data_IF_717070652105
#
_entry.id   IF_717070652105
#
_cell.length_a   1.000
_cell.length_b   1.000
_cell.length_c   1.000
_cell.angle_alpha   90.00
_cell.angle_beta   90.00
_cell.angle_gamma   90.00
#
_symmetry.space_group_name_H-M   'P 1'
#
loop_
_entity.id
_entity.type
_entity.pdbx_description
1 polymer ?
#
# COMPACT_ATOMS: atom_id res chain seq x y z
N UNK A 1 -47.11 -88.12 40.93
CA UNK A 1 -48.09 -89.76 41.90
C UNK A 1 -46.46 -90.66 41.13
N UNK A 2 -46.39 -91.29 42.78
CA UNK A 2 -45.26 -92.15 43.13
C UNK A 2 -43.62 -91.88 42.81
N UNK A 3 -42.24 -92.32 43.23
CA UNK A 3 -42.32 -92.79 44.39
C UNK A 3 -40.93 -93.40 44.42
N UNK A 4 -39.57 -92.78 44.99
CA UNK A 4 -38.59 -93.31 46.19
C UNK A 4 -37.98 -94.44 45.52
N UNK A 5 -36.95 -94.05 45.94
CA UNK A 5 -35.84 -95.37 46.06
C UNK A 5 -35.08 -96.13 45.18
N UNK A 6 -33.51 -96.46 45.08
CA UNK A 6 -32.57 -96.49 46.53
C UNK A 6 -31.52 -97.31 45.69
N UNK A 7 -30.15 -97.14 46.03
CA UNK A 7 -29.11 -97.77 46.20
C UNK A 7 -28.60 -98.28 45.27
N UNK A 8 -27.04 -98.09 45.38
CA UNK A 8 -25.98 -98.80 45.78
C UNK A 8 -24.89 -97.96 46.23
N UNK A 9 -24.19 -98.58 47.43
CA UNK A 9 -22.68 -98.08 47.75
C UNK A 9 -21.98 -99.14 47.30
N UNK A 10 -20.86 -98.68 47.43
CA UNK A 10 -19.38 -99.06 47.67
C UNK A 10 -18.06 -98.02 48.51
N UNK A 11 -18.35 -98.14 49.93
CA UNK A 11 -17.17 -97.45 50.61
C UNK A 11 -15.50 -97.90 50.73
N UNK A 12 -14.79 -96.91 50.22
CA UNK A 12 -13.35 -97.44 50.03
C UNK A 12 -12.80 -97.14 51.07
N UNK A 13 -12.77 -96.96 52.07
CA UNK A 13 -11.56 -96.56 53.44
C UNK A 13 -10.27 -96.06 52.50
N UNK A 14 -9.46 -95.24 52.41
CA UNK A 14 -8.35 -94.96 53.11
C UNK A 14 -8.37 -94.03 53.84
N UNK A 15 -8.59 -93.67 55.58
CA UNK A 15 -7.97 -92.71 56.89
C UNK A 15 -6.99 -92.80 56.70
N UNK A 16 -6.36 -91.33 56.37
CA UNK A 16 -5.23 -90.79 57.50
C UNK A 16 -4.35 -90.01 56.69
N UNK A 17 -4.29 -88.74 57.01
CA UNK A 17 -3.82 -87.39 57.20
C UNK A 17 -4.41 -86.61 57.77
N UNK A 18 -4.29 -86.29 59.37
CA UNK A 18 -4.59 -85.34 59.80
C UNK A 18 -3.48 -84.39 59.69
N UNK A 19 -3.58 -83.31 58.44
CA UNK A 19 -2.71 -82.34 58.57
C UNK A 19 -3.21 -80.93 58.63
N UNK A 20 -3.17 -80.25 59.65
CA UNK A 20 -3.07 -78.89 59.63
C UNK A 20 -3.44 -78.16 58.53
N UNK A 21 -4.51 -77.05 58.58
CA UNK A 21 -4.69 -76.40 57.35
C UNK A 21 -4.09 -75.08 58.69
N UNK A 22 -2.52 -75.14 58.29
CA UNK A 22 -1.79 -74.07 58.56
C UNK A 22 -2.57 -73.36 57.42
N UNK A 23 -2.59 -71.73 57.35
CA UNK A 23 -3.20 -70.92 56.70
C UNK A 23 -2.07 -70.91 55.43
N UNK A 24 -2.08 -70.68 54.16
CA UNK A 24 -1.23 -70.26 53.44
C UNK A 24 -1.29 -68.65 53.40
N UNK A 25 0.21 -68.67 53.60
CA UNK A 25 0.48 -67.43 53.38
C UNK A 25 0.99 -66.70 51.83
N UNK A 26 -0.44 -65.66 51.94
CA UNK A 26 -0.55 -64.99 50.89
C UNK A 26 0.87 -64.72 49.90
N UNK A 27 1.38 -65.12 48.75
CA UNK A 27 2.05 -65.08 48.00
C UNK A 27 2.33 -63.30 47.96
N UNK A 28 3.50 -62.64 48.17
CA UNK A 28 4.13 -61.01 48.30
C UNK A 28 3.42 -60.23 47.12
N UNK A 29 2.81 -59.59 46.97
CA UNK A 29 2.13 -58.76 45.83
C UNK A 29 3.09 -58.33 44.83
N UNK A 30 3.37 -58.34 43.69
CA UNK A 30 4.21 -58.01 42.15
C UNK A 30 4.23 -56.76 42.40
N UNK A 31 5.94 -56.36 42.33
CA UNK A 31 6.18 -55.02 41.97
C UNK A 31 5.42 -54.12 41.12
N UNK A 32 4.97 -52.51 41.61
CA UNK A 32 4.51 -51.97 40.35
C UNK A 32 5.64 -51.98 39.56
N UNK A 33 4.70 -51.35 37.96
CA UNK A 33 5.55 -50.90 36.91
C UNK A 33 5.93 -49.49 37.75
N UNK A 34 7.77 -49.26 36.77
CA UNK A 34 8.23 -48.25 36.63
C UNK A 34 7.21 -47.38 35.98
N UNK A 35 6.64 -46.11 36.51
CA UNK A 35 6.42 -45.16 35.24
C UNK A 35 7.14 -44.14 34.74
N UNK A 36 6.85 -44.33 33.31
CA UNK A 36 7.58 -43.88 32.15
C UNK A 36 8.37 -42.20 32.28
N UNK A 37 9.33 -41.86 32.08
CA UNK A 37 9.29 -41.11 31.60
C UNK A 37 8.74 -40.00 30.93
N UNK A 38 8.17 -38.85 30.93
CA UNK A 38 7.71 -37.73 30.11
C UNK A 38 8.64 -37.22 29.15
N UNK A 39 8.53 -36.95 27.72
CA UNK A 39 9.49 -36.57 26.27
C UNK A 39 9.75 -35.49 26.91
N UNK A 40 11.10 -35.16 26.15
CA UNK A 40 11.18 -33.89 26.54
C UNK A 40 10.59 -32.89 25.54
N UNK A 41 10.42 -31.53 25.81
CA UNK A 41 9.86 -30.63 24.66
C UNK A 41 10.89 -30.19 23.99
N UNK A 42 10.11 -29.83 22.84
CA UNK A 42 10.98 -29.70 20.99
C UNK A 42 11.16 -27.83 21.63
N UNK A 43 12.60 -27.58 21.00
CA UNK A 43 12.97 -26.14 21.10
C UNK A 43 12.36 -25.15 19.97
N UNK A 44 12.14 -23.83 20.25
CA UNK A 44 11.24 -23.43 19.92
C UNK A 44 12.40 -22.86 18.25
N UNK A 45 11.95 -22.51 16.95
CA UNK A 45 12.36 -22.38 16.06
C UNK A 45 12.95 -20.92 16.09
N UNK A 46 14.24 -20.47 15.47
CA UNK A 46 14.46 -19.24 15.41
C UNK A 46 13.76 -18.26 14.80
N UNK A 47 14.00 -17.34 15.17
CA UNK A 47 13.38 -16.17 14.01
C UNK A 47 13.88 -15.92 12.97
N UNK A 48 12.96 -15.32 11.63
CA UNK A 48 13.82 -15.02 10.66
C UNK A 48 14.39 -13.69 10.77
N UNK A 49 15.49 -13.48 9.72
CA UNK A 49 16.55 -12.08 9.82
C UNK A 49 15.30 -11.34 9.05
N UNK A 50 15.25 -9.70 9.34
CA UNK A 50 15.01 -9.35 9.03
C UNK A 50 15.20 -8.81 7.36
N UNK A 51 14.40 -8.25 6.27
CA UNK A 51 14.74 -8.19 4.74
C UNK A 51 15.71 -7.06 4.77
N UNK A 52 16.51 -6.85 3.62
CA UNK A 52 17.32 -5.41 3.30
C UNK A 52 16.10 -4.58 2.79
N UNK A 53 16.31 -3.24 3.00
CA UNK A 53 15.66 -2.30 2.20
C UNK A 53 16.09 -2.58 0.97
N UNK A 54 14.90 -1.94 -0.62
CA UNK A 54 15.09 -2.19 -1.81
C UNK A 54 16.24 -1.01 -2.28
N UNK A 55 17.21 -1.20 -3.19
CA UNK A 55 18.23 -0.58 -3.59
C UNK A 55 17.26 0.06 -4.91
N UNK A 56 16.99 1.87 -4.21
CA UNK A 56 16.99 2.60 -5.42
C UNK A 56 15.94 3.66 -5.08
N UNK A 57 14.54 3.39 -3.89
CA UNK A 57 13.71 3.89 -3.34
C UNK A 57 14.51 5.17 -3.34
N UNK A 58 15.46 5.64 -2.65
CA UNK A 58 15.48 6.55 -2.43
C UNK A 58 16.04 7.49 -3.71
N UNK A 59 16.67 7.32 -4.38
CA UNK A 59 16.81 7.89 -5.39
C UNK A 59 15.17 7.93 -6.23
N UNK A 60 14.27 7.63 -6.27
CA UNK A 60 12.81 7.69 -6.87
C UNK A 60 12.39 9.01 -6.11
N UNK A 61 12.20 9.52 -4.83
CA UNK A 61 11.86 10.06 -4.04
C UNK A 61 12.20 11.32 -4.21
N UNK A 62 13.90 11.66 -4.50
CA UNK A 62 14.94 12.70 -3.90
C UNK A 62 14.29 13.76 -4.89
N UNK A 63 13.35 13.93 -5.85
CA UNK A 63 12.97 15.10 -6.41
C UNK A 63 11.81 15.70 -5.81
N UNK A 64 11.59 15.39 -4.85
CA UNK A 64 10.20 16.04 -4.40
C UNK A 64 8.98 15.45 -4.74
N UNK A 65 7.53 16.26 -4.60
CA UNK A 65 6.65 15.76 -4.44
C UNK A 65 4.87 16.64 -4.99
N UNK A 66 4.59 16.40 -5.56
CA UNK A 66 3.06 16.74 -6.20
C UNK A 66 2.33 16.48 -4.79
N UNK A 67 1.18 17.36 -4.18
CA UNK A 67 -0.15 17.15 -3.12
C UNK A 67 -0.57 16.93 -4.00
N UNK A 68 -1.79 16.74 -4.32
CA UNK A 68 -3.32 16.37 -5.20
C UNK A 68 -4.62 16.15 -4.50
N UNK A 69 -5.31 17.48 -4.13
CA UNK A 69 -6.68 17.59 -3.04
C UNK A 69 -7.71 17.53 -4.20
N UNK A 70 -8.66 16.63 -4.36
CA UNK A 70 -9.92 16.64 -5.26
C UNK A 70 -11.13 16.67 -3.90
N UNK A 71 -11.97 17.91 -4.29
CA UNK A 71 -13.33 18.06 -3.46
C UNK A 71 -14.08 18.07 -4.16
N UNK A 72 -15.37 17.59 -3.77
CA UNK A 72 -16.12 17.47 -4.57
C UNK A 72 -17.68 16.22 -4.25
N UNK A 73 -18.42 15.60 -5.13
CA UNK A 73 -19.16 14.89 -4.96
C UNK A 73 -19.00 13.56 -5.81
N UNK A 74 -18.98 12.27 -5.55
CA UNK A 74 -18.59 11.20 -6.40
C UNK A 74 -19.90 10.82 -7.06
N UNK A 75 -19.85 10.18 -7.83
CA UNK A 75 -20.60 9.68 -8.43
C UNK A 75 -22.04 9.02 -7.73
N UNK A 76 -21.56 8.23 -6.86
CA UNK A 76 -23.14 8.34 -6.09
C UNK A 76 -23.29 9.06 -4.94
N UNK A 77 -23.70 10.26 -5.37
CA UNK A 77 -23.85 11.57 -4.53
C UNK A 77 -23.48 11.74 -3.21
N UNK A 78 -22.22 10.61 -2.63
CA UNK A 78 -21.38 11.43 -1.14
C UNK A 78 -20.65 12.09 -1.52
N UNK A 79 -20.74 13.54 -0.58
CA UNK A 79 -19.67 14.38 -0.63
C UNK A 79 -18.11 13.52 -0.15
N UNK A 80 -16.90 13.86 -0.62
CA UNK A 80 -15.61 14.02 -0.51
C UNK A 80 -14.78 14.66 -0.52
N UNK A 81 -13.69 14.32 0.34
CA UNK A 81 -12.58 15.34 -0.17
C UNK A 81 -11.04 14.14 -0.22
N UNK A 82 -9.93 13.91 -1.36
CA UNK A 82 -9.45 13.44 -1.31
C UNK A 82 -8.15 13.77 -1.18
N UNK A 83 -7.25 13.78 -0.53
CA UNK A 83 -5.80 14.10 -0.75
C UNK A 83 -4.64 12.84 -0.54
N UNK A 84 -3.85 12.83 -2.16
CA UNK A 84 -2.90 12.28 -1.96
C UNK A 84 -1.44 12.82 -2.43
N UNK A 85 -0.43 12.25 -1.96
CA UNK A 85 0.99 12.90 -2.55
C UNK A 85 1.45 11.97 -3.03
N UNK A 86 2.05 12.39 -4.26
CA UNK A 86 2.60 12.11 -5.45
C UNK A 86 3.87 12.03 -5.52
N UNK A 87 5.09 11.27 -5.57
CA UNK A 87 6.58 11.41 -5.18
C UNK A 87 7.39 10.56 -5.79
N UNK A 88 7.08 9.69 -6.92
CA UNK A 88 7.98 8.87 -7.29
C UNK A 88 8.14 9.26 -8.84
N UNK A 89 9.30 9.38 -9.32
CA UNK A 89 10.26 9.62 -10.21
C UNK A 89 11.12 8.84 -10.96
N UNK A 90 10.86 8.09 -12.06
CA UNK A 90 11.95 7.58 -12.99
C UNK A 90 13.19 8.49 -13.27
N UNK A 91 14.41 7.60 -12.82
CA UNK A 91 15.54 8.53 -13.39
C UNK A 91 15.65 7.99 -14.76
N UNK A 92 15.13 7.43 -15.83
CA UNK A 92 15.32 6.96 -16.84
C UNK A 92 14.71 7.95 -18.28
N UNK A 93 13.96 8.43 -17.94
CA UNK A 93 13.05 9.91 -18.45
C UNK A 93 13.27 11.25 -17.79
N UNK A 94 13.96 11.40 -17.01
CA UNK A 94 13.98 12.47 -16.41
C UNK A 94 14.27 13.60 -16.91
N UNK A 95 14.61 13.64 -17.90
CA UNK A 95 15.23 14.93 -19.08
C UNK A 95 13.58 14.89 -19.60
N UNK A 96 12.63 14.23 -19.94
CA UNK A 96 11.16 14.75 -20.14
C UNK A 96 10.25 14.92 -19.37
N UNK A 97 10.32 14.29 -18.37
CA UNK A 97 8.99 14.46 -17.46
C UNK A 97 9.59 15.18 -15.88
N UNK A 98 10.62 15.62 -15.60
CA UNK A 98 10.85 15.97 -14.42
C UNK A 98 12.16 17.48 -15.02
N UNK A 99 11.89 18.34 -15.80
CA UNK A 99 13.27 19.40 -16.73
C UNK A 99 12.17 20.85 -16.29
N UNK A 100 13.43 21.37 -16.42
CA UNK A 100 13.23 23.09 -16.71
C UNK A 100 13.92 23.50 -17.80
N UNK A 101 12.91 23.91 -18.97
CA UNK A 101 13.37 24.95 -20.30
C UNK A 101 13.58 26.39 -19.78
N UNK A 102 15.20 26.99 -19.90
CA UNK A 102 15.21 28.69 -19.69
C UNK A 102 15.75 28.54 -20.66
N UNK A 103 14.56 29.78 -21.38
CA UNK A 103 15.20 30.74 -22.45
C UNK A 103 14.73 31.99 -21.87
N UNK A 104 14.95 33.50 -23.15
CA UNK A 104 15.43 34.48 -22.66
C UNK A 104 14.01 34.95 -22.36
N UNK A 105 12.61 34.74 -23.20
CA UNK A 105 11.68 35.16 -23.13
C UNK A 105 10.42 33.47 -22.43
N UNK A 106 11.28 32.85 -22.23
CA UNK A 106 10.50 31.28 -21.87
C UNK A 106 11.07 30.82 -20.56
N UNK A 107 10.26 30.05 -19.94
CA UNK A 107 10.43 29.47 -18.35
C UNK A 107 9.32 28.47 -18.61
N UNK A 108 9.92 27.29 -18.82
CA UNK A 108 8.52 26.02 -19.16
C UNK A 108 9.34 25.38 -17.94
N UNK A 109 8.19 24.02 -16.79
CA UNK A 109 8.86 23.45 -16.60
C UNK A 109 8.01 21.95 -16.82
N UNK A 110 8.31 21.08 -16.68
CA UNK A 110 7.32 19.50 -17.00
C UNK A 110 7.56 18.46 -16.17
N UNK A 111 6.47 18.26 -14.85
CA UNK A 111 6.54 17.50 -13.80
C UNK A 111 6.01 16.36 -13.61
N UNK A 112 6.34 15.43 -14.01
CA UNK A 112 5.59 13.97 -13.95
C UNK A 112 5.78 13.48 -12.34
N UNK A 113 4.28 13.17 -11.70
CA UNK A 113 5.07 12.53 -10.12
C UNK A 113 4.00 11.17 -10.38
N UNK A 114 4.31 9.64 -10.27
CA UNK A 114 3.80 8.84 -9.81
C UNK A 114 3.70 8.36 -8.26
N UNK A 115 2.33 7.94 -8.12
CA UNK A 115 1.63 7.65 -6.69
C UNK A 115 2.61 6.67 -5.90
N UNK A 116 2.45 5.90 -7.00
CA UNK A 116 3.68 4.39 -6.20
C UNK A 116 4.62 4.25 -7.29
N UNK A 117 5.89 3.44 -6.62
CA UNK A 117 6.98 3.26 -7.50
C UNK A 117 6.58 2.69 -8.96
N UNK A 118 7.41 3.03 -9.92
CA UNK A 118 6.86 2.91 -11.59
C UNK A 118 7.32 1.53 -11.56
N UNK A 119 6.88 0.82 -12.23
CA UNK A 119 7.63 -0.30 -12.69
C UNK A 119 7.58 -0.64 -14.25
N UNK A 120 7.96 -0.70 -14.95
CA UNK A 120 8.21 -1.03 -16.66
C UNK A 120 6.93 -1.21 -17.36
N UNK A 121 6.06 -2.26 -16.73
CA UNK A 121 5.17 -3.06 -17.26
C UNK A 121 3.28 -1.91 -16.82
N UNK A 122 3.60 -1.67 -15.92
CA UNK A 122 2.88 -0.91 -15.59
C UNK A 122 2.83 0.62 -14.49
N UNK A 123 2.79 1.65 -15.17
CA UNK A 123 2.88 3.19 -14.64
C UNK A 123 1.40 3.15 -13.43
N UNK A 124 1.59 3.91 -12.46
CA UNK A 124 0.77 3.84 -11.50
C UNK A 124 -0.04 4.73 -11.48
N UNK A 125 -0.69 4.88 -10.59
CA UNK A 125 -1.57 6.72 -10.95
C UNK A 125 -0.12 7.93 -10.81
N UNK A 126 -0.77 8.30 -11.78
CA UNK A 126 0.25 9.77 -12.14
C UNK A 126 -0.39 11.11 -12.84
N UNK A 127 0.44 11.89 -12.09
CA UNK A 127 -0.15 12.86 -12.42
C UNK A 127 1.13 13.96 -12.69
N UNK A 128 1.07 14.46 -14.15
CA UNK A 128 1.80 15.87 -15.11
C UNK A 128 1.62 16.82 -14.72
N UNK A 129 2.50 17.87 -14.78
CA UNK A 129 2.18 19.31 -14.75
C UNK A 129 3.04 19.74 -15.59
N UNK A 130 2.48 20.52 -16.80
CA UNK A 130 3.41 21.53 -17.81
C UNK A 130 2.94 23.14 -16.81
N UNK A 131 3.80 23.74 -16.48
CA UNK A 131 3.79 25.10 -16.36
C UNK A 131 4.55 25.98 -17.36
N UNK A 132 4.22 26.74 -17.79
CA UNK A 132 4.85 27.65 -18.95
C UNK A 132 4.17 29.26 -18.68
N UNK A 133 5.89 29.54 -18.49
CA UNK A 133 5.40 31.38 -18.55
C UNK A 133 6.49 31.97 -19.37
N UNK A 134 5.18 33.26 -20.62
CA UNK A 134 6.03 33.55 -21.57
C UNK A 134 5.87 35.10 -21.16
N UNK A 135 7.24 35.59 -21.39
CA UNK A 135 7.91 36.77 -20.87
C UNK A 135 7.74 37.14 -18.98
N UNK A 136 8.56 36.07 -18.76
CA UNK A 136 8.77 36.16 -17.22
C UNK A 136 9.09 37.75 -16.65
N UNK A 137 8.15 38.30 -15.53
CA UNK A 137 8.45 39.11 -14.95
C UNK A 137 7.98 40.53 -16.01
N UNK A 138 7.69 40.46 -17.03
CA UNK A 138 7.51 41.98 -17.83
C UNK A 138 5.59 42.19 -17.81
N UNK A 139 5.94 42.99 -18.78
CA UNK A 139 4.17 43.29 -18.40
C UNK A 139 3.04 42.59 -19.29
N UNK A 140 3.45 41.56 -20.16
CA UNK A 140 2.84 41.00 -21.41
C UNK A 140 3.16 39.54 -20.76
N UNK A 141 3.55 39.25 -19.92
CA UNK A 141 3.75 37.68 -19.07
C UNK A 141 2.13 36.90 -18.99
N UNK A 142 2.35 36.02 -19.49
CA UNK A 142 1.23 34.52 -20.02
C UNK A 142 1.86 33.68 -18.96
N UNK A 143 0.89 32.90 -18.34
CA UNK A 143 0.86 31.74 -17.98
C UNK A 143 0.04 30.40 -19.13
N UNK A 144 0.65 29.64 -19.13
CA UNK A 144 -0.32 28.33 -19.94
C UNK A 144 0.11 27.42 -18.67
N UNK A 145 -0.88 26.74 -18.08
CA UNK A 145 -0.78 25.38 -16.84
C UNK A 145 -1.33 24.44 -17.94
N UNK A 146 -1.12 23.15 -17.51
CA UNK A 146 -1.94 22.00 -17.48
C UNK A 146 -1.45 21.07 -16.75
N UNK A 147 -2.47 20.07 -16.24
CA UNK A 147 -2.51 19.36 -15.52
C UNK A 147 -3.16 18.08 -15.69
N UNK A 148 -2.52 16.75 -15.94
CA UNK A 148 -3.26 15.34 -16.65
C UNK A 148 -2.93 14.41 -14.98
N UNK A 149 -3.73 14.07 -14.79
CA UNK A 149 -3.80 12.98 -13.85
C UNK A 149 -4.43 11.80 -14.53
N UNK A 150 -3.62 10.68 -14.90
CA UNK A 150 -3.75 9.26 -15.30
C UNK A 150 -4.20 7.78 -14.03
N UNK A 151 -4.90 7.35 -14.60
CA UNK A 151 -5.05 6.00 -13.69
C UNK A 151 -4.89 6.00 -12.04
N UNK A 152 -5.67 7.46 -12.03
CA UNK A 152 -5.78 7.58 -10.64
C UNK A 152 -6.93 7.06 -9.55
N UNK A 153 -6.74 6.04 -9.14
CA UNK A 153 -7.98 5.17 -7.85
C UNK A 153 -8.31 5.65 -6.80
N UNK A 154 -9.41 6.17 -6.66
CA UNK A 154 -9.56 6.98 -5.65
C UNK A 154 -10.26 5.49 -4.81
N UNK A 155 -9.98 4.68 -3.15
CA UNK A 155 -10.76 4.66 -2.73
C UNK A 155 -10.68 5.05 -1.32
N UNK A 156 -12.47 4.78 -0.77
CA UNK A 156 -12.65 5.23 0.26
C UNK A 156 -13.04 4.75 1.25
N UNK A 157 -13.15 4.90 2.61
CA UNK A 157 -13.60 4.45 3.92
C UNK A 157 -14.25 3.32 3.93
N UNK A 158 -15.73 3.47 3.21
CA UNK A 158 -16.79 2.65 2.79
C UNK A 158 -16.44 1.52 2.01
N UNK A 159 -15.12 1.40 1.62
CA UNK A 159 -14.82 0.22 0.59
C UNK A 159 -15.03 0.32 -1.01
N UNK A 160 -15.47 1.55 -0.94
CA UNK A 160 -16.06 1.96 -2.20
C UNK A 160 -14.67 3.08 -2.99
N UNK A 161 -14.35 2.47 -4.64
CA UNK A 161 -13.85 3.48 -5.67
C UNK A 161 -14.12 4.22 -6.46
N UNK A 162 -13.38 4.71 -7.18
CA UNK A 162 -13.96 4.99 -8.32
C UNK A 162 -12.09 5.33 -9.11
N UNK A 163 -12.04 5.78 -10.42
CA UNK A 163 -11.12 5.59 -11.38
C UNK A 163 -11.26 7.16 -11.73
N UNK A 164 -10.72 8.01 -11.86
CA UNK A 164 -10.29 9.49 -12.25
C UNK A 164 -9.37 9.56 -13.08
N UNK A 165 -9.75 10.12 -14.71
CA UNK A 165 -8.24 10.54 -15.25
C UNK A 165 -9.27 11.59 -15.81
N UNK A 166 -7.80 12.53 -16.21
CA UNK A 166 -8.27 13.96 -17.07
C UNK A 166 -7.34 15.00 -17.29
N UNK A 167 -7.45 15.56 -18.58
CA UNK A 167 -6.56 16.84 -18.53
C UNK A 167 -6.97 18.40 -18.64
N UNK A 168 -6.88 18.84 -17.47
CA UNK A 168 -6.96 20.70 -17.17
C UNK A 168 -6.13 21.39 -18.16
N UNK A 169 -6.36 21.92 -18.42
CA UNK A 169 -5.83 23.64 -19.12
C UNK A 169 -6.29 24.37 -18.51
N UNK A 170 -5.98 25.48 -18.37
CA UNK A 170 -6.34 26.89 -17.17
C UNK A 170 -7.12 27.39 -17.76
N UNK A 171 -7.27 27.63 -19.30
CA UNK A 171 -8.37 28.42 -20.57
C UNK A 171 -9.00 27.59 -21.55
N UNK A 172 -8.69 26.08 -20.31
CA UNK A 172 -10.27 25.74 -21.71
C UNK A 172 -11.69 25.78 -20.89
N UNK A 173 -12.36 24.93 -21.73
CA UNK A 173 -13.98 25.59 -21.33
C UNK A 173 -14.43 24.10 -20.54
N UNK A 174 -14.61 24.72 -18.99
CA UNK A 174 -14.80 24.14 -17.96
C UNK A 174 -14.22 23.97 -17.31
N UNK A 175 -13.03 24.89 -17.02
CA UNK A 175 -12.24 25.07 -16.22
C UNK A 175 -12.72 26.37 -15.98
N UNK A 176 -12.74 26.98 -14.20
CA UNK A 176 -12.84 27.94 -13.84
C UNK A 176 -12.64 28.59 -12.67
N UNK A 177 -11.76 29.54 -12.16
CA UNK A 177 -11.70 29.94 -10.94
C UNK A 177 -9.69 29.58 -10.88
N UNK A 178 -9.07 29.34 -12.08
CA UNK A 178 -7.91 29.36 -12.04
C UNK A 178 -7.10 30.44 -10.95
N UNK A 179 -5.90 29.53 -10.66
CA UNK A 179 -5.08 30.45 -9.30
C UNK A 179 -3.64 28.98 -9.21
N UNK A 180 -2.84 29.97 -9.45
CA UNK A 180 -1.57 29.98 -9.11
C UNK A 180 -0.92 31.13 -8.11
N UNK A 181 -0.40 30.53 -7.31
CA UNK A 181 -0.30 31.27 -5.51
C UNK A 181 1.45 30.43 -5.59
N UNK A 182 2.33 31.27 -3.94
CA UNK A 182 3.21 31.00 -4.12
C UNK A 182 4.36 30.58 -4.95
N UNK A 183 4.17 30.54 -5.92
CA UNK A 183 5.58 30.33 -7.23
C UNK A 183 6.99 30.73 -6.63
N UNK A 184 7.83 30.07 -6.58
CA UNK A 184 9.06 30.13 -6.29
C UNK A 184 9.96 29.21 -6.93
N UNK A 185 11.14 29.98 -7.72
CA UNK A 185 11.61 29.32 -8.88
C UNK A 185 13.49 29.33 -8.13
N UNK A 186 14.72 28.53 -7.67
CA UNK A 186 15.68 29.33 -7.62
C UNK A 186 16.58 28.07 -8.12
N UNK A 187 17.47 29.23 -9.35
CA UNK A 187 17.73 28.52 -10.47
C UNK A 187 19.28 28.22 -9.46
N UNK A 188 19.68 28.06 -8.66
CA UNK A 188 21.17 27.60 -7.59
C UNK A 188 20.55 26.14 -7.24
N UNK A 189 19.53 26.07 -7.58
CA UNK A 189 19.05 24.83 -6.55
C UNK A 189 17.80 23.75 -7.51
N UNK A 190 17.54 24.31 -8.90
CA UNK A 190 16.71 24.41 -9.59
C UNK A 190 15.26 23.64 -8.23
N UNK A 191 15.02 24.14 -7.29
CA UNK A 191 14.09 23.77 -6.52
C UNK A 191 13.19 24.79 -6.95
N UNK A 192 11.49 24.02 -7.42
CA UNK A 192 10.25 24.91 -8.21
C UNK A 192 9.50 24.42 -6.83
N UNK A 193 8.54 25.33 -6.41
CA UNK A 193 7.58 25.42 -5.36
C UNK A 193 6.52 26.18 -6.24
N UNK A 194 5.09 26.08 -6.22
CA UNK A 194 3.55 26.67 -6.25
C UNK A 194 2.60 26.32 -5.66
N UNK A 195 1.55 26.38 -5.26
CA UNK A 195 0.15 26.10 -5.30
C UNK A 195 -0.35 26.47 -6.30
N UNK A 196 -1.75 25.19 -7.13
CA UNK A 196 -2.60 25.63 -7.88
C UNK A 196 -3.87 25.42 -7.41
N UNK A 197 -4.61 26.23 -7.86
CA UNK A 197 -5.97 25.79 -7.54
C UNK A 197 -7.30 25.98 -9.08
N UNK A 198 -8.52 25.31 -9.06
CA UNK A 198 -9.23 25.05 -10.09
C UNK A 198 -10.80 24.48 -9.89
N UNK A 199 -11.75 25.51 -10.45
CA UNK A 199 -12.79 24.23 -10.38
C UNK A 199 -13.18 23.66 -11.81
N UNK A 200 -13.47 22.78 -11.88
CA UNK A 200 -13.92 21.78 -12.83
C UNK A 200 -15.27 21.29 -12.93
N UNK A 201 -16.16 21.64 -14.04
CA UNK A 201 -17.32 21.47 -14.13
C UNK A 201 -18.05 19.98 -14.36
N UNK A 202 -19.36 19.83 -14.05
CA UNK A 202 -19.50 18.42 -13.90
C UNK A 202 -19.49 17.81 -15.44
N UNK A 203 -19.57 18.42 -16.49
CA UNK A 203 -19.45 17.78 -17.69
C UNK A 203 -18.39 17.50 -18.05
N UNK A 204 -16.94 17.61 -17.21
CA UNK A 204 -15.97 17.67 -18.19
C UNK A 204 -15.00 17.09 -16.54
N UNK A 205 -15.36 16.31 -15.79
CA UNK A 205 -14.70 15.06 -15.42
C UNK A 205 -15.60 14.16 -14.88
N UNK A 206 -15.22 12.90 -14.34
CA UNK A 206 -15.41 11.63 -14.17
C UNK A 206 -16.39 11.71 -12.91
N UNK A 207 -16.91 12.63 -12.36
CA UNK A 207 -17.59 12.77 -10.81
C UNK A 207 -19.57 12.59 -11.28
N UNK A 208 -19.03 13.38 -12.91
CA UNK A 208 -20.03 13.80 -13.08
C UNK A 208 -21.05 15.16 -12.08
N UNK A 209 -20.07 15.62 -10.89
CA UNK A 209 -21.00 16.52 -10.46
C UNK A 209 -19.36 17.71 -10.51
N UNK A 210 -20.00 19.00 -10.02
CA UNK A 210 -18.42 19.98 -10.04
C UNK A 210 -18.07 19.55 -9.43
N UNK A 211 -16.42 19.99 -9.56
CA UNK A 211 -15.43 18.95 -8.52
C UNK A 211 -14.22 20.40 -8.51
N UNK A 212 -13.97 20.59 -7.20
CA UNK A 212 -12.23 21.69 -6.96
C UNK A 212 -11.31 20.99 -6.84
N UNK A 213 -10.34 20.96 -7.98
CA UNK A 213 -9.09 20.74 -7.69
C UNK A 213 -7.98 21.26 -7.30
N UNK A 214 -7.43 20.85 -6.41
CA UNK A 214 -5.84 21.86 -5.85
C UNK A 214 -5.02 21.45 -5.69
N UNK A 215 -3.79 21.58 -5.50
CA UNK A 215 -3.00 21.03 -4.95
C UNK A 215 -1.52 21.65 -4.61
N UNK A 216 -0.24 21.13 -4.23
CA UNK A 216 1.05 21.88 -3.69
C UNK A 216 2.16 21.19 -4.27
N UNK A 217 3.12 21.79 -5.38
CA UNK A 217 4.31 21.06 -5.62
C UNK A 217 5.56 21.98 -4.95
N UNK A 218 6.42 20.74 -4.87
CA UNK A 218 7.32 20.89 -4.06
C UNK A 218 8.55 20.27 -4.45
N UNK A 219 9.24 20.50 -5.76
CA UNK A 219 9.96 19.75 -6.78
C UNK A 219 11.51 20.24 -6.61
N UNK A 220 12.16 19.54 -7.11
CA UNK A 220 13.79 19.48 -7.85
C UNK A 220 13.69 19.23 -9.09
N UNK A 221 14.32 20.15 -10.02
CA UNK A 221 13.82 19.85 -11.72
C UNK A 221 14.86 19.45 -12.42
N UNK A 222 15.33 18.79 -13.00
CA UNK A 222 16.83 19.17 -14.08
C UNK A 222 16.61 20.01 -14.82
N UNK A 223 18.03 20.54 -15.62
CA UNK A 223 18.21 21.41 -16.66
C UNK A 223 18.94 20.71 -17.84
N UNK A 224 18.39 20.55 -19.11
CA UNK A 224 19.69 19.95 -20.26
C UNK A 224 20.47 21.20 -20.41
N UNK A 225 21.72 20.44 -20.03
CA UNK A 225 23.49 21.29 -20.33
C UNK A 225 23.82 21.24 -22.10
N UNK A 226 22.96 20.28 -22.95
CA UNK A 226 23.14 19.81 -24.40
C UNK A 226 22.37 21.53 -24.57
N UNK A 227 21.09 21.87 -24.54
CA UNK A 227 20.97 23.08 -24.65
C UNK A 227 21.57 24.29 -24.29
N UNK A 228 22.18 24.60 -23.45
CA UNK A 228 23.25 25.80 -22.97
C UNK A 228 24.49 25.90 -24.12
N UNK A 229 24.37 25.40 -24.94
CA UNK A 229 25.55 25.98 -26.30
C UNK A 229 25.06 26.32 -27.68
N UNK A 230 23.61 27.23 -28.13
CA UNK A 230 23.73 28.12 -28.77
C UNK A 230 23.99 29.21 -28.68
#
# INVERSE_FOLDING_TARGET
MKNFFLRTIVIGVLGLLSVNCEDGDIGPAGQDGIIGTDGIDGTNGINGVNGQNGVGFDELTQFGSITLTLEGTRPDNIPFTKTDEFKFTAVEDIDFNNDVDIRDDQLNFNIERTLSVPDDDFQGSEIEVNLDFTNPGETEETIEFNLDIDNYTMIFDDLTYFGFTGEFINDQTGVTNFSITNFNFNNETNAVTFSFSFTVDAANNDTGNDLTISGEVDVIVVEDIDGLVE
#
